data_IF_470965055474
#
_entry.id   IF_470965055474
#
_cell.length_a   1.000
_cell.length_b   1.000
_cell.length_c   1.000
_cell.angle_alpha   90.00
_cell.angle_beta   90.00
_cell.angle_gamma   90.00
#
_symmetry.space_group_name_H-M   'P 1'
#
loop_
_entity.id
_entity.type
_entity.pdbx_description
1 polymer ?
#
# COMPACT_ATOMS: atom_id res chain seq x y z
N UNK A 1 -19.13 -14.54 4.30
CA UNK A 1 -18.33 -16.09 3.85
C UNK A 1 -16.79 -15.43 3.14
N UNK A 2 -16.81 -14.30 3.03
CA UNK A 2 -15.44 -13.67 2.45
C UNK A 2 -14.65 -13.13 3.97
N UNK A 3 -15.45 -12.41 5.29
CA UNK A 3 -15.47 -12.29 6.29
C UNK A 3 -14.44 -13.59 7.40
N UNK A 4 -15.17 -14.58 7.22
CA UNK A 4 -15.02 -15.76 7.74
C UNK A 4 -13.68 -16.20 7.62
N UNK A 5 -13.73 -16.49 5.96
CA UNK A 5 -12.09 -16.81 5.28
C UNK A 5 -10.86 -15.86 5.31
N UNK A 6 -11.13 -14.79 5.73
CA UNK A 6 -10.07 -14.03 5.87
C UNK A 6 -9.70 -13.94 7.30
N UNK A 7 -10.28 -14.11 8.10
CA UNK A 7 -10.37 -14.80 9.57
C UNK A 7 -9.69 -15.84 9.72
N UNK A 8 -10.04 -16.83 9.15
CA UNK A 8 -9.41 -18.55 9.21
C UNK A 8 -8.08 -18.47 8.48
N UNK A 9 -7.82 -17.45 7.42
CA UNK A 9 -6.65 -17.95 6.74
C UNK A 9 -5.41 -16.38 7.43
N UNK A 10 -5.84 -15.76 8.53
CA UNK A 10 -5.10 -14.85 9.14
C UNK A 10 -4.71 -15.56 10.28
N UNK A 11 -5.49 -16.51 11.06
CA UNK A 11 -5.14 -17.32 12.74
C UNK A 11 -3.76 -18.23 12.02
N UNK A 12 -3.58 -18.97 10.23
CA UNK A 12 -2.85 -19.71 10.41
C UNK A 12 -1.46 -19.30 9.66
N UNK A 13 -1.62 -17.90 9.66
CA UNK A 13 -0.45 -17.25 8.93
C UNK A 13 0.49 -16.87 9.94
N UNK A 14 1.05 -17.51 10.51
CA UNK A 14 3.19 -16.89 10.77
C UNK A 14 3.39 -16.19 9.24
N UNK A 15 3.23 -14.91 8.76
CA UNK A 15 3.72 -14.50 8.11
C UNK A 15 5.02 -14.04 7.73
N UNK A 16 5.55 -14.79 7.46
CA UNK A 16 7.56 -14.53 6.74
C UNK A 16 7.39 -12.92 6.35
N UNK A 17 6.71 -11.70 6.27
CA UNK A 17 7.53 -10.45 6.56
C UNK A 17 8.45 -10.16 6.59
N UNK A 18 9.58 -10.40 5.56
CA UNK A 18 10.91 -9.89 5.96
C UNK A 18 11.29 -8.71 5.83
N UNK A 19 11.21 -7.62 6.92
CA UNK A 19 11.55 -6.03 6.96
C UNK A 19 13.09 -6.30 6.17
N UNK A 20 13.39 -6.42 4.67
CA UNK A 20 14.24 -5.50 3.78
C UNK A 20 14.25 -4.17 3.61
N UNK A 21 14.21 -3.71 4.78
CA UNK A 21 14.73 -2.44 5.21
C UNK A 21 15.34 -1.75 4.16
N UNK A 22 16.40 -2.09 3.65
CA UNK A 22 16.81 -1.18 2.89
C UNK A 22 16.98 -0.57 1.49
N UNK A 23 15.94 -1.38 1.15
CA UNK A 23 15.67 -1.04 -0.55
C UNK A 23 13.92 -0.42 -1.25
N UNK A 24 13.75 -0.75 -0.32
CA UNK A 24 12.22 0.07 -0.32
C UNK A 24 12.75 1.81 -1.04
N UNK A 25 13.28 2.71 -0.29
CA UNK A 25 13.62 4.07 -0.72
C UNK A 25 15.44 4.19 -0.86
N UNK A 26 16.08 3.61 -1.16
CA UNK A 26 17.36 3.62 -1.60
C UNK A 26 18.28 3.40 -0.06
N UNK A 27 17.87 2.98 0.76
CA UNK A 27 18.53 3.12 1.88
C UNK A 27 19.39 1.55 1.70
N UNK A 28 20.86 1.69 1.75
CA UNK A 28 21.70 0.12 2.10
C UNK A 28 21.14 -0.59 3.16
N UNK A 29 20.68 -2.01 2.76
CA UNK A 29 20.80 -2.94 4.05
C UNK A 29 21.85 -3.15 5.15
N UNK A 30 21.70 -2.75 6.08
CA UNK A 30 22.22 -3.58 6.97
C UNK A 30 21.59 -4.70 7.12
N UNK A 31 23.06 -6.10 7.22
CA UNK A 31 22.90 -7.34 7.26
C UNK A 31 22.17 -7.46 8.57
N UNK A 32 20.97 -7.41 9.58
CA UNK A 32 20.46 -8.13 10.92
C UNK A 32 19.77 -9.06 10.61
N UNK A 33 20.11 -10.41 11.24
CA UNK A 33 19.05 -11.38 10.98
C UNK A 33 17.39 -10.80 11.06
N UNK A 34 16.69 -10.93 10.11
CA UNK A 34 15.58 -10.27 10.11
C UNK A 34 14.32 -11.10 10.74
N UNK A 35 14.34 -10.51 11.98
CA UNK A 35 13.29 -11.09 13.03
C UNK A 35 11.46 -11.02 12.36
N UNK A 36 10.95 -11.74 11.94
CA UNK A 36 9.27 -11.83 11.94
C UNK A 36 8.55 -10.65 12.12
N UNK A 37 8.13 -9.81 11.89
CA UNK A 37 7.71 -8.69 12.32
C UNK A 37 5.58 -9.23 12.13
N UNK A 38 5.31 -9.06 13.63
CA UNK A 38 3.96 -9.61 14.12
C UNK A 38 2.84 -9.28 13.43
N UNK A 39 2.05 -9.90 13.02
CA UNK A 39 0.92 -9.25 12.69
C UNK A 39 -0.04 -8.59 12.82
N UNK A 40 0.30 -8.59 14.28
CA UNK A 40 -0.65 -8.12 15.38
C UNK A 40 0.02 -6.91 15.23
N UNK A 41 1.55 -6.76 15.29
CA UNK A 41 1.43 -5.12 15.50
C UNK A 41 1.56 -4.26 14.52
N UNK A 42 1.96 -4.97 13.15
CA UNK A 42 1.28 -4.54 12.18
C UNK A 42 0.21 -4.09 12.01
N UNK A 43 -1.01 -4.76 12.56
CA UNK A 43 -2.57 -4.50 12.36
C UNK A 43 -2.20 -3.30 13.16
N UNK A 44 -2.65 -3.23 14.30
CA UNK A 44 -2.36 -2.30 15.83
C UNK A 44 -1.34 -1.09 14.66
N UNK A 45 -0.55 -0.98 14.36
CA UNK A 45 -0.05 -0.11 13.47
C UNK A 45 -1.02 0.82 12.69
N UNK A 46 -1.23 -0.18 11.60
CA UNK A 46 -2.29 0.44 10.59
C UNK A 46 -3.84 1.03 11.18
N UNK A 47 -4.34 0.02 12.00
CA UNK A 47 -5.55 0.54 12.54
C UNK A 47 -5.67 1.89 13.19
N UNK A 48 -4.70 1.96 13.92
CA UNK A 48 -4.38 3.51 14.53
C UNK A 48 -3.94 4.77 13.49
N UNK A 49 -3.14 4.17 12.88
CA UNK A 49 -2.97 5.21 11.21
C UNK A 49 -3.75 5.76 10.73
N UNK A 50 -5.09 4.57 10.28
CA UNK A 50 -6.40 5.02 10.16
C UNK A 50 -7.06 5.71 10.56
N UNK A 51 -7.06 5.17 11.96
CA UNK A 51 -8.26 6.34 12.92
C UNK A 51 -7.75 7.57 13.11
N UNK A 52 -6.22 7.42 13.16
CA UNK A 52 -5.82 9.46 13.48
C UNK A 52 -5.92 9.75 12.30
N UNK A 53 -6.14 9.26 10.68
CA UNK A 53 -6.14 10.04 9.46
C UNK A 53 -7.47 10.30 9.06
N UNK A 54 -8.48 9.51 9.50
CA UNK A 54 -9.96 9.47 9.37
C UNK A 54 -10.82 9.30 10.38
N UNK A 55 -10.93 10.57 11.10
CA UNK A 55 -11.48 10.31 12.40
C UNK A 55 -13.49 9.88 11.97
N UNK A 56 -13.87 10.28 11.10
CA UNK A 56 -15.06 9.54 10.69
C UNK A 56 -15.40 8.18 10.50
N UNK A 57 -14.59 7.52 10.04
CA UNK A 57 -14.12 6.24 9.59
C UNK A 57 -14.99 5.20 10.79
N UNK A 58 -16.18 4.17 10.66
CA UNK A 58 -16.71 3.35 11.99
C UNK A 58 -15.21 2.44 11.95
N UNK A 59 -15.69 1.77 13.21
CA UNK A 59 -14.82 0.69 13.64
C UNK A 59 -14.27 -0.84 12.80
N UNK A 60 -15.59 -1.13 12.60
CA UNK A 60 -15.32 -1.77 11.79
C UNK A 60 -14.91 -1.97 10.61
N UNK A 61 -15.04 -0.85 9.61
CA UNK A 61 -14.54 -0.79 8.30
C UNK A 61 -12.76 -0.21 9.01
N UNK A 62 -12.46 -0.10 9.81
CA UNK A 62 -10.72 0.09 10.41
C UNK A 62 -10.34 -0.86 10.17
N UNK A 63 -11.07 -2.04 10.57
CA UNK A 63 -10.55 -2.88 11.34
C UNK A 63 -10.69 -4.29 9.41
N UNK A 64 -11.91 -3.91 8.83
CA UNK A 64 -11.43 -4.37 7.53
C UNK A 64 -10.60 -4.12 6.89
N UNK A 65 -10.24 -2.76 6.85
CA UNK A 65 -9.22 -1.87 5.43
C UNK A 65 -7.84 -2.79 6.12
N UNK A 66 -8.04 -2.84 7.26
CA UNK A 66 -6.55 -3.46 7.80
C UNK A 66 -6.26 -4.61 7.52
N UNK A 67 -6.87 -5.65 7.87
CA UNK A 67 -7.17 -6.91 7.24
C UNK A 67 -6.76 -7.47 5.75
N UNK A 68 -7.48 -6.13 4.88
CA UNK A 68 -7.22 -6.30 3.53
C UNK A 68 -6.20 -5.81 3.35
N UNK A 69 -5.43 -4.71 3.69
CA UNK A 69 -4.57 -4.62 3.23
C UNK A 69 -3.10 -5.40 3.54
N UNK A 70 -3.42 -6.08 4.96
CA UNK A 70 -2.56 -6.83 5.21
C UNK A 70 -2.27 -7.93 4.23
N UNK A 71 -3.36 -8.70 4.36
CA UNK A 71 -3.59 -9.96 3.53
C UNK A 71 -3.43 -9.79 1.75
N UNK A 72 -4.02 -8.98 1.30
CA UNK A 72 -3.51 -8.18 -0.48
C UNK A 72 -2.14 -8.00 -0.07
N UNK A 73 -1.85 -7.35 0.60
CA UNK A 73 -0.19 -6.98 0.29
C UNK A 73 0.78 -8.17 0.93
N UNK A 74 0.46 -9.02 1.31
CA UNK A 74 0.88 -10.58 1.48
C UNK A 74 0.88 -11.02 0.04
N UNK A 75 -0.28 -11.57 -0.28
CA UNK A 75 -0.46 -11.78 -1.22
C UNK A 75 0.41 -11.59 -2.84
N UNK A 76 0.62 -10.17 -2.72
CA UNK A 76 1.12 -9.70 -4.45
C UNK A 76 2.71 -9.22 -3.74
N UNK A 77 3.38 -9.53 -2.58
CA UNK A 77 4.10 -8.95 -2.31
C UNK A 77 4.64 -7.94 -2.12
N UNK A 78 3.54 -6.75 -1.51
CA UNK A 78 4.06 -5.60 -1.63
C UNK A 78 4.18 -5.57 -0.07
N UNK A 79 5.00 -4.45 0.38
CA UNK A 79 5.07 -3.55 1.47
C UNK A 79 3.61 -3.43 2.59
N UNK A 80 3.45 -3.73 3.24
CA UNK A 80 1.83 -3.31 3.89
C UNK A 80 1.59 -1.86 4.58
N UNK A 81 3.11 -1.79 4.63
CA UNK A 81 3.12 -0.05 4.95
C UNK A 81 3.19 0.86 3.56
N UNK A 82 3.55 0.71 3.07
CA UNK A 82 3.58 1.01 1.34
C UNK A 82 2.08 1.29 1.25
N UNK A 83 1.60 0.38 1.06
CA UNK A 83 0.04 -0.09 0.85
C UNK A 83 -0.17 0.78 1.66
N UNK A 84 -0.48 1.20 2.93
CA UNK A 84 -1.27 1.84 3.94
C UNK A 84 -0.63 3.35 3.49
N UNK A 85 0.34 4.07 3.07
CA UNK A 85 0.79 5.35 2.56
C UNK A 85 -0.01 5.30 1.47
N UNK A 86 0.27 4.39 0.65
CA UNK A 86 -0.57 4.85 -0.75
C UNK A 86 -1.96 5.15 -0.88
N UNK A 87 -2.68 4.51 0.22
CA UNK A 87 -4.52 4.32 0.36
C UNK A 87 -4.49 5.58 1.13
N UNK A 88 -3.84 6.14 2.01
CA UNK A 88 -4.09 7.36 2.75
C UNK A 88 -3.76 8.89 1.60
N UNK A 89 -3.03 8.57 0.73
CA UNK A 89 -2.39 9.34 -0.34
C UNK A 89 -4.10 9.90 -1.00
N UNK A 90 -4.04 8.49 -1.58
CA UNK A 90 -5.27 8.38 -2.73
C UNK A 90 -6.66 9.09 -2.39
N UNK A 91 -7.16 8.15 -0.97
CA UNK A 91 -8.98 8.98 -0.92
C UNK A 91 -8.57 8.99 1.00
N UNK A 92 -7.56 9.17 1.80
CA UNK A 92 -7.73 9.39 2.95
C UNK A 92 -8.38 8.41 4.15
N UNK A 93 -8.32 6.92 2.93
CA UNK A 93 -9.42 5.92 3.73
C UNK A 93 -10.81 6.20 3.65
N UNK A 94 -11.12 7.28 2.68
CA UNK A 94 -12.46 7.06 2.07
C UNK A 94 -13.21 6.39 1.67
N UNK A 95 -13.66 5.10 2.05
CA UNK A 95 -14.44 4.14 1.07
C UNK A 95 -15.43 4.40 -0.19
N UNK A 96 -16.25 5.69 -0.26
CA UNK A 96 -16.98 6.42 -1.36
C UNK A 96 -16.28 7.19 -1.72
N UNK A 97 -14.47 7.28 -1.50
CA UNK A 97 -13.96 8.27 -2.43
C UNK A 97 -14.38 7.98 -3.82
N UNK A 98 -14.44 9.43 -4.84
CA UNK A 98 -14.98 9.46 -6.12
C UNK A 98 -13.73 10.79 -6.35
N UNK A 99 -13.19 10.54 -7.71
CA UNK A 99 -12.52 11.88 -8.31
C UNK A 99 -13.34 12.12 -9.56
N UNK A 100 -12.95 13.52 -9.39
CA UNK A 100 -14.28 13.77 -11.10
C UNK A 100 -13.15 13.47 -11.89
N UNK A 101 -11.92 12.44 -12.37
CA UNK A 101 -11.64 12.02 -13.14
C UNK A 101 -12.11 10.19 -13.46
N UNK A 102 -12.94 9.97 -12.32
CA UNK A 102 -14.12 8.84 -12.45
C UNK A 102 -12.54 7.63 -11.82
N UNK A 103 -11.57 7.92 -11.00
CA UNK A 103 -11.17 6.95 -10.27
C UNK A 103 -11.71 6.79 -9.05
N UNK A 104 -11.59 5.44 -8.27
CA UNK A 104 -12.95 4.99 -7.65
C UNK A 104 -12.80 4.63 -6.61
N UNK A 105 -12.80 4.37 -5.10
CA UNK A 105 -12.61 3.74 -3.63
C UNK A 105 -11.01 4.50 -3.43
N UNK A 106 -10.71 3.10 -2.51
CA UNK A 106 -9.76 3.35 -1.62
C UNK A 106 -8.28 3.86 -2.19
N UNK A 107 -8.30 2.79 -3.35
CA UNK A 107 -6.89 2.65 -3.89
C UNK A 107 -6.80 4.27 -5.10
N UNK A 108 -8.17 4.65 -5.32
CA UNK A 108 -8.50 5.16 -6.72
C UNK A 108 -8.33 4.89 -8.06
N UNK A 109 -8.59 3.56 -7.86
CA UNK A 109 -8.49 2.58 -9.22
C UNK A 109 -9.76 3.52 -10.63
N UNK A 110 -8.95 3.63 -11.63
CA UNK A 110 -9.67 4.02 -12.68
C UNK A 110 -10.67 2.91 -12.97
N UNK A 111 -11.64 2.90 -13.52
CA UNK A 111 -12.59 1.73 -14.34
C UNK A 111 -12.49 0.59 -14.98
N UNK A 112 -10.93 1.29 -15.77
CA UNK A 112 -10.20 0.54 -17.22
C UNK A 112 -9.12 -0.26 -16.19
N UNK A 113 -8.67 -0.13 -15.22
CA UNK A 113 -7.69 -0.33 -14.60
C UNK A 113 -8.43 -1.72 -13.44
N UNK A 114 -9.37 -1.30 -13.16
CA UNK A 114 -10.07 -2.17 -12.25
C UNK A 114 -10.59 -3.38 -13.32
N UNK A 115 -11.61 -3.12 -14.43
CA UNK A 115 -11.52 -4.20 -15.50
C UNK A 115 -10.48 -5.05 -15.90
N UNK A 116 -9.49 -4.31 -16.32
CA UNK A 116 -8.17 -5.06 -16.37
C UNK A 116 -7.88 -6.11 -15.71
N UNK A 117 -8.09 -6.01 -14.07
CA UNK A 117 -7.59 -6.79 -13.06
C UNK A 117 -8.66 -7.53 -12.43
N UNK A 118 -9.84 -7.20 -13.32
CA UNK A 118 -10.55 -8.35 -13.15
C UNK A 118 -11.63 -7.75 -11.32
N UNK A 119 -11.54 -7.21 -10.84
CA UNK A 119 -12.02 -6.58 -9.35
C UNK A 119 -12.97 -5.45 -9.88
N UNK A 120 -14.00 -5.66 -8.61
CA UNK A 120 -15.06 -4.72 -8.34
C UNK A 120 -14.23 -3.31 -7.50
N UNK A 121 -14.21 -2.32 -8.27
CA UNK A 121 -13.67 -1.10 -7.85
C UNK A 121 -14.57 -0.30 -6.60
N UNK A 122 -15.91 -0.88 -6.77
CA UNK A 122 -16.52 -0.56 -5.32
C UNK A 122 -16.90 -1.10 -4.09
N UNK A 123 -16.35 -2.45 -4.35
CA UNK A 123 -16.16 -3.32 -3.25
C UNK A 123 -14.75 -2.98 -2.70
N UNK A 124 -14.76 -2.36 -1.14
CA UNK A 124 -13.62 -2.14 -0.82
C UNK A 124 -12.36 -2.71 -0.19
N UNK A 125 -12.67 -4.04 -0.29
CA UNK A 125 -11.48 -5.32 0.04
C UNK A 125 -11.25 -5.44 -1.65
N UNK A 126 -11.61 -5.78 -2.56
CA UNK A 126 -11.39 -5.33 -4.49
C UNK A 126 -10.74 -4.50 -4.40
N UNK A 127 -10.95 -3.58 -3.94
CA UNK A 127 -10.44 -1.94 -4.20
C UNK A 127 -8.66 -2.00 -4.00
N UNK A 128 -8.73 -2.69 -2.67
CA UNK A 128 -7.44 -2.85 -2.15
C UNK A 128 -6.74 -3.87 -2.96
N UNK A 129 -7.39 -5.21 -3.09
CA UNK A 129 -6.65 -5.87 -4.16
C UNK A 129 -6.38 -5.45 -5.65
N UNK A 130 -6.66 -4.43 -5.89
CA UNK A 130 -6.49 -4.11 -7.50
C UNK A 130 -5.78 -3.18 -6.73
N UNK A 131 -5.34 -2.33 -6.10
CA UNK A 131 -4.19 -1.19 -5.77
C UNK A 131 -3.18 -2.10 -5.57
N UNK A 132 -3.32 -3.24 -4.49
CA UNK A 132 -2.05 -3.71 -4.37
C UNK A 132 -1.28 -5.04 -6.06
N UNK A 133 -2.46 -5.52 -6.38
CA UNK A 133 -1.98 -6.18 -7.70
C UNK A 133 -0.93 -5.66 -8.70
N UNK A 134 -1.94 -4.17 -8.84
CA UNK A 134 -1.27 -2.68 -9.92
C UNK A 134 -0.47 -2.50 -9.48
N UNK A 135 0.28 -1.88 -8.02
CA UNK A 135 1.34 -1.66 -7.51
C UNK A 135 2.49 -3.04 -7.82
N UNK A 136 2.18 -3.96 -7.42
CA UNK A 136 3.51 -4.95 -7.55
C UNK A 136 3.26 -5.32 -9.03
N UNK A 137 2.67 -5.00 -9.73
CA UNK A 137 3.20 -5.20 -11.60
C UNK A 137 4.18 -4.13 -11.64
N UNK A 138 3.63 -2.69 -11.28
CA UNK A 138 4.62 -1.27 -11.29
C UNK A 138 5.80 -1.56 -10.96
N UNK A 139 6.07 -2.82 -9.57
CA UNK A 139 6.95 -2.75 -9.06
C UNK A 139 7.68 -3.76 -9.70
N UNK A 140 7.63 -4.64 -10.19
CA UNK A 140 7.72 -5.59 -11.00
C UNK A 140 8.86 -5.42 -12.40
N UNK A 141 7.84 -4.15 -12.99
CA UNK A 141 8.12 -3.53 -14.14
C UNK A 141 9.48 -2.43 -14.50
N UNK A 142 9.77 -2.57 -12.86
CA UNK A 142 11.01 -1.42 -12.86
C UNK A 142 12.07 -1.71 -11.92
N UNK A 143 12.26 -3.58 -11.77
CA UNK A 143 12.93 -4.15 -11.12
C UNK A 143 14.01 -3.88 -11.04
N UNK A 144 14.50 -3.65 -12.57
CA UNK A 144 16.04 -3.61 -12.77
C UNK A 144 16.55 -1.76 -12.33
N UNK A 145 15.66 -1.13 -12.00
CA UNK A 145 16.09 0.33 -11.69
C UNK A 145 16.60 0.78 -10.81
N UNK A 146 17.08 1.52 -10.13
CA UNK A 146 17.83 2.27 -8.83
C UNK A 146 16.61 2.24 -8.05
N UNK A 147 15.52 2.54 -8.00
CA UNK A 147 14.26 2.64 -6.95
C UNK A 147 12.70 2.61 -7.70
N UNK A 148 13.00 1.00 -7.50
CA UNK A 148 11.60 0.74 -7.92
C UNK A 148 10.40 0.48 -7.55
N UNK A 149 10.12 0.80 -5.93
CA UNK A 149 9.13 1.25 -5.74
C UNK A 149 8.63 2.75 -5.64
N UNK A 150 9.36 3.76 -5.91
CA UNK A 150 9.37 5.09 -6.00
C UNK A 150 9.05 5.50 -7.71
N UNK A 151 9.82 4.54 -8.22
CA UNK A 151 9.36 4.44 -9.77
C UNK A 151 7.97 3.64 -9.82
N UNK A 152 7.34 2.63 -9.18
CA UNK A 152 6.34 2.27 -9.53
C UNK A 152 5.01 2.91 -8.75
N UNK A 153 5.36 3.90 -7.83
CA UNK A 153 4.76 4.75 -7.30
C UNK A 153 3.92 6.05 -8.30
N UNK A 154 5.46 6.29 -8.53
CA UNK A 154 5.24 7.38 -9.80
C UNK A 154 4.28 6.85 -11.38
N UNK A 155 4.81 5.41 -11.54
CA UNK A 155 3.70 4.98 -12.59
C UNK A 155 1.83 4.55 -12.01
N UNK A 156 2.24 4.39 -10.96
CA UNK A 156 0.50 4.53 -9.98
C UNK A 156 -0.11 5.46 -10.45
N UNK A 157 0.60 6.65 -10.14
CA UNK A 157 -0.25 8.33 -10.49
C UNK A 157 0.08 8.77 -12.09
N UNK A 158 0.91 8.25 -12.13
CA UNK A 158 1.26 8.84 -14.03
C UNK A 158 1.17 8.13 -14.82
N UNK A 159 1.01 6.89 -15.13
CA UNK A 159 1.18 5.95 -15.63
C UNK A 159 2.35 5.41 -16.19
N UNK A 160 2.82 4.12 -16.65
CA UNK A 160 4.42 3.81 -16.32
C UNK A 160 5.21 4.04 -17.66
N UNK A 161 4.00 4.66 -18.80
CA UNK A 161 4.98 4.97 -20.09
C UNK A 161 5.39 6.72 -20.03
N UNK A 162 4.88 7.57 -18.99
CA UNK A 162 5.51 8.51 -18.20
C UNK A 162 6.73 8.38 -17.90
N UNK A 163 6.75 7.18 -17.10
CA UNK A 163 8.12 6.66 -16.26
C UNK A 163 9.27 6.35 -17.00
N UNK A 164 8.58 5.88 -17.88
CA UNK A 164 9.61 5.17 -19.01
C UNK A 164 10.13 6.04 -19.77
N UNK A 165 9.26 6.97 -20.10
CA UNK A 165 9.62 8.24 -21.66
C UNK A 165 11.06 9.01 -20.53
N UNK A 166 10.71 9.96 -19.08
CA UNK A 166 11.51 10.43 -18.24
C UNK A 166 13.26 9.56 -17.62
N UNK A 167 12.92 8.39 -18.22
CA UNK A 167 13.82 7.25 -17.16
C UNK A 167 13.75 7.15 -15.80
N UNK A 168 12.66 7.68 -14.86
CA UNK A 168 12.41 8.20 -13.98
C UNK A 168 11.02 8.52 -13.13
N UNK A 169 10.68 9.15 -12.22
CA UNK A 169 10.10 10.10 -11.90
C UNK A 169 9.87 11.28 -12.63
N UNK A 170 8.69 11.33 -13.72
CA UNK A 170 8.37 12.20 -14.30
C UNK A 170 8.47 14.07 -13.70
N UNK A 171 8.81 14.76 -14.52
CA UNK A 171 8.95 16.01 -13.76
C UNK A 171 7.51 16.86 -13.64
N UNK A 172 6.76 16.09 -13.69
CA UNK A 172 4.76 16.11 -12.82
C UNK A 172 5.18 17.04 -11.73
N UNK A 173 4.18 18.16 -11.41
CA UNK A 173 4.74 18.37 -9.77
C UNK A 173 3.46 17.58 -8.74
N UNK A 174 3.12 17.44 -8.99
CA UNK A 174 1.86 16.48 -9.05
C UNK A 174 2.60 15.43 -8.55
N UNK A 175 2.82 14.51 -9.37
CA UNK A 175 3.66 13.43 -9.19
C UNK A 175 4.54 13.21 -8.30
N UNK A 176 5.53 14.46 -8.49
CA UNK A 176 6.70 14.28 -7.50
C UNK A 176 6.32 15.02 -6.01
N UNK A 177 5.22 15.54 -5.85
CA UNK A 177 4.40 15.51 -4.82
C UNK A 177 3.95 13.93 -4.47
N UNK A 178 3.58 13.69 -5.08
CA UNK A 178 2.70 12.33 -4.60
C UNK A 178 4.05 11.31 -4.11
N UNK A 179 4.86 11.08 -4.63
CA UNK A 179 5.82 9.62 -4.11
C UNK A 179 6.75 10.35 -3.50
N UNK A 180 6.92 11.97 -3.26
CA UNK A 180 7.17 12.33 -1.48
C UNK A 180 6.42 12.61 -0.54
N UNK A 181 5.10 12.88 -0.84
CA UNK A 181 4.30 12.72 0.07
C UNK A 181 4.41 10.63 0.73
N UNK A 182 4.09 10.09 -0.10
CA UNK A 182 4.13 8.37 0.63
C UNK A 182 5.70 8.17 0.89
N UNK A 183 6.25 8.38 0.92
CA UNK A 183 7.72 8.44 0.88
C UNK A 183 7.58 8.49 2.58
N UNK A 184 7.31 9.79 2.90
CA UNK A 184 7.69 10.57 4.36
C UNK A 184 6.34 9.49 5.19
N UNK A 185 5.07 9.17 4.84
CA UNK A 185 4.26 8.73 4.98
C UNK A 185 4.77 7.32 5.43
N UNK A 186 5.13 6.84 4.62
CA UNK A 186 5.72 5.52 4.70
C UNK A 186 6.90 5.25 5.87
N UNK A 187 7.60 6.53 6.33
CA UNK A 187 8.35 6.75 7.27
C UNK A 187 7.81 6.93 8.48
N UNK A 188 7.18 7.78 8.85
CA UNK A 188 6.28 7.72 9.35
C UNK A 188 5.69 6.41 10.68
N UNK A 189 4.96 5.73 9.19
CA UNK A 189 4.95 4.40 9.66
C UNK A 189 5.62 3.57 10.47
N UNK A 190 6.51 3.88 9.60
CA UNK A 190 7.83 2.50 9.88
C UNK A 190 8.81 2.62 11.21
N UNK A 191 8.56 4.05 11.97
CA UNK A 191 8.82 4.14 12.95
C UNK A 191 8.24 4.35 13.83
N UNK A 192 6.78 4.33 13.87
CA UNK A 192 5.80 3.68 14.75
C UNK A 192 5.85 2.34 15.34
N UNK A 193 6.45 1.26 14.10
CA UNK A 193 5.91 0.08 14.01
C UNK A 193 7.16 -0.39 14.88
N UNK A 194 8.51 0.26 14.30
CA UNK A 194 9.69 0.27 15.14
C UNK A 194 9.66 0.19 16.66
N UNK A 195 8.84 1.59 17.37
CA UNK A 195 8.89 1.85 18.44
C UNK A 195 7.67 0.56 18.99
N UNK A 196 6.91 0.80 18.42
CA UNK A 196 5.96 -0.63 19.05
C UNK A 196 6.55 -2.33 19.20
N UNK A 197 7.54 -2.26 18.37
CA UNK A 197 8.18 -3.89 18.17
C UNK A 197 9.55 -3.71 19.66
N UNK A 198 9.85 -2.45 19.77
CA UNK A 198 10.94 -1.98 20.71
C UNK A 198 10.22 -1.84 22.10
N UNK A 199 9.02 -1.76 22.66
CA UNK A 199 8.50 -1.36 23.76
C UNK A 199 7.77 -2.88 24.60
#
# INVERSE_FOLDING_TARGET
>A
MVEVMIKVKLLNFIGIFLLTTGLIFGIQPQQKAHAEVPTEALSSVIENYIVSNNSNISYNDVAYIAQAILYYSYNYKVDPLVVTALIKSESNFNIDAYSSAGAIGLGQLMPRTAEALGVNPYDPAQNIEGACSYLATQINNFSGWAYPVEFALAAYNAGPNAVREFGGIPPYAETQNYVSKIRNEYYGLYNNLKSVLSA
#
